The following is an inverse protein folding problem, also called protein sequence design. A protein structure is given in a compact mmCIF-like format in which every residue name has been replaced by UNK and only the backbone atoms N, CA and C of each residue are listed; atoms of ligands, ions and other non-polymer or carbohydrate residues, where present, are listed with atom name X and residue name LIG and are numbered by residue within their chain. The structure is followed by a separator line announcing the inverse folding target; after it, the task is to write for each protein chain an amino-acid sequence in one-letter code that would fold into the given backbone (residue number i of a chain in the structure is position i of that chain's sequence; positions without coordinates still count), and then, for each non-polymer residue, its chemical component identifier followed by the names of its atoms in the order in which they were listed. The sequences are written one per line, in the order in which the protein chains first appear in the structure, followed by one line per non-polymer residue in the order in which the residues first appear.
data_IF_217834446507
#
_entry.id   IF_217834446507
#
_cell.length_a   1.000
_cell.length_b   1.000
_cell.length_c   1.000
_cell.angle_alpha   90.00
_cell.angle_beta   90.00
_cell.angle_gamma   90.00
#
_symmetry.space_group_name_H-M   'P 1'
#
loop_
_entity.id
_entity.type
_entity.pdbx_description
1 polymer ?
#
# COMPACT_ATOMS: atom_id res chain seq x y z
N UNK A 1 12.50 7.99 -16.97
CA UNK A 1 11.89 6.59 -16.30
C UNK A 1 13.33 5.57 -15.91
N UNK A 2 13.30 4.84 -14.57
CA UNK A 2 14.63 3.83 -14.58
C UNK A 2 15.64 4.96 -14.13
N UNK A 3 15.83 6.10 -13.88
CA UNK A 3 16.98 6.81 -13.40
C UNK A 3 17.16 5.82 -11.91
N UNK A 4 18.32 5.70 -11.89
CA UNK A 4 19.13 5.01 -10.17
C UNK A 4 19.61 5.88 -9.60
N UNK A 5 19.38 5.64 -8.33
CA UNK A 5 20.92 5.99 -7.70
C UNK A 5 21.09 5.26 -6.34
N UNK A 6 22.11 5.30 -6.29
CA UNK A 6 22.97 4.13 -5.03
C UNK A 6 22.52 5.04 -3.62
N UNK A 7 22.67 4.19 -2.73
CA UNK A 7 22.48 4.87 -1.07
C UNK A 7 23.76 6.13 -0.85
N UNK A 8 24.67 5.62 -1.45
CA UNK A 8 26.09 6.79 -1.43
C UNK A 8 26.08 8.04 -1.69
N UNK A 9 25.41 8.24 -3.06
CA UNK A 9 24.77 9.12 -4.10
C UNK A 9 23.76 10.25 -2.98
N UNK A 10 22.70 9.31 -2.51
CA UNK A 10 21.65 9.30 -1.73
C UNK A 10 22.40 10.34 -0.48
N UNK A 11 23.32 9.86 0.69
CA UNK A 11 23.99 10.40 1.18
C UNK A 11 24.97 11.24 1.03
N UNK A 12 25.42 11.49 0.01
CA UNK A 12 25.97 12.57 -0.86
C UNK A 12 24.91 14.12 -1.10
N UNK A 13 23.91 13.48 -1.67
CA UNK A 13 23.04 14.74 -1.71
C UNK A 13 22.01 15.11 -0.29
N UNK A 14 22.07 13.99 1.16
CA UNK A 14 22.01 14.88 1.97
C UNK A 14 23.17 16.03 2.70
N UNK A 15 24.21 15.50 2.44
CA UNK A 15 25.33 16.66 3.06
C UNK A 15 25.25 18.05 1.88
N UNK A 16 24.69 17.78 1.26
CA UNK A 16 24.37 19.03 -0.05
C UNK A 16 23.52 19.91 0.50
N UNK A 17 22.12 18.88 0.39
CA UNK A 17 20.33 19.63 0.91
C UNK A 17 20.28 20.27 2.09
N UNK A 18 20.97 19.32 3.30
CA UNK A 18 20.58 20.31 4.85
C UNK A 18 21.27 21.61 5.09
N UNK A 19 22.77 22.14 4.16
CA UNK A 19 22.63 23.01 5.23
C UNK A 19 22.52 24.20 3.55
N UNK A 20 21.98 23.96 2.90
CA UNK A 20 21.46 24.42 1.47
C UNK A 20 20.34 25.24 2.42
N UNK A 21 20.06 26.73 2.49
CA UNK A 21 19.01 27.06 2.48
C UNK A 21 18.02 27.37 1.43
N UNK A 22 16.68 27.98 1.40
CA UNK A 22 15.72 27.65 0.49
C UNK A 22 16.10 28.13 -1.10
N UNK A 23 16.55 29.64 -0.71
CA UNK A 23 17.11 30.17 -2.26
C UNK A 23 18.10 29.07 -2.97
N UNK A 24 19.18 28.88 -2.50
CA UNK A 24 20.08 27.89 -3.10
C UNK A 24 19.10 26.42 -3.75
N UNK A 25 18.79 26.03 -2.75
CA UNK A 25 17.48 24.56 -3.25
C UNK A 25 16.72 25.29 -4.30
N UNK A 26 16.18 26.19 -4.59
CA UNK A 26 15.64 26.82 -5.52
C UNK A 26 15.96 26.89 -7.11
N UNK A 27 17.22 27.02 -6.86
CA UNK A 27 18.22 27.45 -7.88
C UNK A 27 19.12 26.03 -8.64
N UNK A 28 18.25 24.86 -7.69
CA UNK A 28 18.73 23.87 -8.63
C UNK A 28 18.24 23.60 -10.07
N UNK A 29 19.24 22.59 -11.20
CA UNK A 29 18.22 22.62 -11.93
C UNK A 29 17.02 21.77 -11.67
N UNK A 30 16.07 22.06 -12.48
CA UNK A 30 14.93 21.21 -12.84
C UNK A 30 14.05 21.10 -11.18
N UNK A 31 14.21 21.49 -10.35
CA UNK A 31 13.17 22.04 -9.12
C UNK A 31 12.39 22.64 -9.97
N UNK A 32 10.61 22.25 -9.05
CA UNK A 32 9.63 23.29 -8.59
C UNK A 32 10.26 23.73 -7.43
N UNK A 33 9.24 24.62 -7.57
CA UNK A 33 9.75 26.08 -5.82
C UNK A 33 8.90 25.37 -5.45
N UNK A 34 7.75 24.61 -5.50
CA UNK A 34 6.76 23.88 -4.38
C UNK A 34 7.48 23.08 -3.48
N UNK A 35 8.28 22.48 -4.08
CA UNK A 35 9.20 20.97 -3.18
C UNK A 35 10.56 21.58 -2.52
N UNK A 36 10.77 22.95 -3.00
CA UNK A 36 11.95 23.05 -1.92
C UNK A 36 12.18 22.77 -0.49
N UNK A 37 10.54 23.18 0.07
CA UNK A 37 10.55 23.07 1.27
C UNK A 37 10.71 21.50 1.78
N UNK A 38 9.83 20.53 1.01
CA UNK A 38 9.84 19.00 1.01
C UNK A 38 11.23 18.42 0.83
N UNK A 39 12.24 19.24 0.20
CA UNK A 39 13.62 18.39 0.37
C UNK A 39 14.65 17.99 1.11
N UNK A 40 14.54 18.63 2.48
CA UNK A 40 15.22 18.15 3.48
C UNK A 40 14.71 16.88 4.14
N UNK A 41 13.34 17.48 4.71
CA UNK A 41 12.57 15.68 4.74
C UNK A 41 12.90 14.89 3.99
N UNK A 42 12.48 14.68 2.33
CA UNK A 42 12.79 13.98 1.37
C UNK A 42 13.85 12.99 1.82
N UNK A 43 14.83 14.11 1.46
CA UNK A 43 16.57 13.18 1.28
C UNK A 43 17.15 12.73 2.87
N UNK A 44 16.45 13.50 3.85
CA UNK A 44 16.86 12.44 5.25
C UNK A 44 15.80 10.93 5.06
N UNK A 45 14.77 11.05 4.68
CA UNK A 45 14.09 9.81 4.84
C UNK A 45 13.98 9.11 3.74
N UNK A 46 14.84 8.96 2.90
CA UNK A 46 14.94 8.20 1.84
C UNK A 46 16.76 7.79 2.36
N UNK A 47 17.41 8.63 2.51
CA UNK A 47 19.03 8.10 3.63
C UNK A 47 18.85 7.06 4.48
N UNK A 48 17.92 7.70 5.45
CA UNK A 48 17.34 6.26 6.42
C UNK A 48 16.83 5.25 6.09
N UNK A 49 15.46 5.20 5.11
CA UNK A 49 15.16 4.02 4.82
C UNK A 49 16.42 3.55 3.69
N UNK A 50 17.47 3.93 3.08
CA UNK A 50 18.34 3.05 2.53
C UNK A 50 19.02 2.36 3.12
N UNK A 51 19.67 3.56 4.25
CA UNK A 51 20.36 2.49 5.61
C UNK A 51 19.92 1.64 6.15
N UNK A 52 18.43 1.43 7.01
CA UNK A 52 17.89 0.62 7.87
C UNK A 52 17.69 -0.64 6.81
N UNK A 53 17.29 -0.71 5.84
CA UNK A 53 16.49 -1.77 5.03
C UNK A 53 17.93 -2.39 4.25
N UNK A 54 18.85 -1.66 4.59
CA UNK A 54 20.33 -2.41 3.46
C UNK A 54 19.77 -2.23 2.36
N UNK A 55 19.36 -1.36 2.01
CA UNK A 55 19.11 -1.36 0.09
C UNK A 55 19.98 -0.47 -1.03
N UNK A 56 20.98 -1.05 -1.85
CA UNK A 56 22.26 -0.35 -2.32
C UNK A 56 21.74 0.39 -2.99
N UNK A 57 20.39 0.53 -3.70
CA UNK A 57 20.35 1.23 -4.69
C UNK A 57 18.27 1.44 -5.03
N UNK A 58 17.72 2.77 -5.18
CA UNK A 58 16.74 2.68 -5.46
C UNK A 58 16.41 3.29 -7.46
N UNK A 59 15.29 2.81 -8.14
CA UNK A 59 15.29 3.87 -9.29
C UNK A 59 14.00 3.88 -9.10
N UNK A 60 13.90 5.43 -9.52
CA UNK A 60 12.58 6.18 -10.71
C UNK A 60 12.00 5.77 -11.04
N UNK A 61 10.71 5.17 -10.32
CA UNK A 61 9.38 4.57 -11.42
C UNK A 61 8.53 5.87 -11.55
N UNK A 62 7.51 5.27 -12.80
CA UNK A 62 6.82 6.83 -13.28
C UNK A 62 5.52 6.31 -13.04
N UNK A 63 5.39 4.99 -12.18
CA UNK A 63 3.71 4.51 -12.00
C UNK A 63 4.07 4.54 -10.51
N UNK A 64 2.69 5.72 -9.95
CA UNK A 64 2.45 5.37 -9.10
C UNK A 64 1.11 4.79 -8.64
N UNK A 65 0.10 5.60 -7.49
CA UNK A 65 -1.21 5.18 -7.11
C UNK A 65 -1.98 5.02 -8.27
N UNK A 66 -2.02 6.48 -8.91
CA UNK A 66 -3.16 6.45 -10.17
C UNK A 66 -2.97 5.59 -11.06
N UNK A 67 -1.65 4.73 -11.48
CA UNK A 67 -1.90 3.90 -12.29
C UNK A 67 -1.92 2.38 -11.95
N UNK A 68 -1.52 2.42 -10.72
CA UNK A 68 -2.27 0.76 -9.45
C UNK A 68 -3.52 0.55 -9.67
N UNK A 69 -4.28 2.07 -9.27
CA UNK A 69 -5.84 1.75 -9.65
C UNK A 69 -6.44 1.82 -10.88
N UNK A 70 -6.04 2.95 -11.73
CA UNK A 70 -6.36 2.31 -13.09
C UNK A 70 -6.14 0.95 -13.75
N UNK A 71 -4.96 0.17 -13.36
CA UNK A 71 -4.91 -1.55 -13.26
C UNK A 71 -5.94 -2.21 -13.02
N UNK A 72 -6.24 -1.70 -11.78
CA UNK A 72 -7.39 -2.21 -10.90
C UNK A 72 -8.44 -2.43 -11.08
N UNK A 73 -9.01 -1.45 -11.53
CA UNK A 73 -10.36 -0.77 -12.62
C UNK A 73 -10.24 -1.50 -13.53
N UNK A 74 -9.67 -1.24 -14.55
CA UNK A 74 -9.41 -2.46 -15.91
C UNK A 74 -9.21 -3.67 -16.10
N UNK A 75 -9.18 -4.37 -14.69
CA UNK A 75 -9.33 -6.00 -14.38
C UNK A 75 -8.13 -6.23 -14.70
N UNK A 76 -6.94 -5.40 -14.93
CA UNK A 76 -5.45 -5.89 -15.44
C UNK A 76 -4.12 -6.45 -14.27
N UNK A 77 -4.99 -5.72 -13.26
CA UNK A 77 -3.73 -6.58 -12.56
C UNK A 77 -3.42 -7.41 -12.48
N UNK A 78 -2.42 -8.18 -13.10
CA UNK A 78 -1.92 -9.46 -13.72
C UNK A 78 -0.85 -9.42 -11.79
N UNK A 79 -1.20 -9.93 -10.57
CA UNK A 79 -0.63 -10.42 -9.43
C UNK A 79 -1.65 -11.09 -8.75
N UNK A 80 -1.24 -11.80 -7.60
CA UNK A 80 -1.62 -13.15 -7.30
C UNK A 80 -2.69 -12.16 -6.16
N UNK A 81 -4.16 -11.78 -6.44
CA UNK A 81 -5.37 -11.86 -6.03
C UNK A 81 -6.14 -11.16 -6.33
N UNK A 82 -7.36 -11.19 -7.34
CA UNK A 82 -8.67 -10.18 -7.51
C UNK A 82 -8.55 -9.01 -5.88
N UNK A 83 -9.34 -8.13 -5.99
CA UNK A 83 -9.77 -7.07 -4.73
C UNK A 83 -10.20 -7.85 -3.34
N UNK A 84 -11.54 -8.74 -3.79
CA UNK A 84 -11.49 -9.86 -2.38
C UNK A 84 -10.37 -10.35 -1.86
N UNK A 85 -9.13 -10.98 -2.87
CA UNK A 85 -8.22 -11.79 -2.11
C UNK A 85 -7.24 -11.01 -1.58
N UNK A 86 -7.34 -10.00 -2.03
CA UNK A 86 -6.42 -8.59 -0.89
C UNK A 86 -6.75 -8.72 0.08
N UNK A 87 -8.43 -8.16 -0.05
CA UNK A 87 -9.12 -7.88 1.21
C UNK A 87 -8.81 -9.49 2.41
N UNK A 88 -8.94 -10.41 1.67
CA UNK A 88 -9.05 -11.33 2.48
C UNK A 88 -7.69 -11.97 3.29
N UNK A 89 -6.73 -11.50 2.50
CA UNK A 89 -5.29 -11.62 3.07
C UNK A 89 -5.33 -9.93 4.53
N UNK A 90 -5.45 -9.12 3.83
CA UNK A 90 -6.12 -8.01 4.87
C UNK A 90 -6.47 -8.23 6.59
N UNK A 91 -7.85 -8.91 6.03
CA UNK A 91 -8.49 -9.73 7.49
C UNK A 91 -7.63 -10.69 7.73
N UNK A 92 -6.93 -11.55 7.65
CA UNK A 92 -6.54 -12.78 8.21
C UNK A 92 -4.93 -12.17 8.59
N UNK A 93 -4.48 -11.40 8.25
CA UNK A 93 -3.31 -10.83 9.01
C UNK A 93 -3.92 -9.87 10.01
N UNK A 94 -4.67 -8.93 10.07
CA UNK A 94 -5.31 -8.21 11.26
C UNK A 94 -5.65 -9.57 12.27
N UNK A 95 -6.41 -10.13 12.12
CA UNK A 95 -6.65 -11.69 12.89
C UNK A 95 -5.56 -12.13 13.51
N UNK A 96 -4.92 -12.52 12.52
CA UNK A 96 -3.16 -12.74 13.56
C UNK A 96 -2.74 -12.59 14.55
N UNK A 97 -2.74 -11.08 14.19
CA UNK A 97 -1.77 -9.96 14.66
C UNK A 97 -2.57 -9.65 16.16
N UNK A 98 -3.87 -9.65 16.02
CA UNK A 98 -4.95 -9.13 17.08
C UNK A 98 -5.78 -10.08 18.11
N UNK A 99 -6.47 -11.38 17.06
CA UNK A 99 -7.36 -12.04 17.35
C UNK A 99 -7.27 -13.60 17.81
N UNK A 100 -5.91 -13.48 17.38
CA UNK A 100 -5.75 -15.66 17.23
C UNK A 100 -6.56 -16.45 16.38
N UNK A 101 -6.71 -17.84 17.15
CA UNK A 101 -7.93 -18.20 16.81
C UNK A 101 -9.14 -18.02 16.79
N UNK A 102 -10.23 -16.81 16.30
CA UNK A 102 -11.20 -16.71 16.66
C UNK A 102 -12.58 -17.40 16.62
N UNK A 103 -12.75 -18.75 16.91
CA UNK A 103 -13.83 -19.21 17.21
C UNK A 103 -15.15 -18.74 16.96
N UNK A 104 -15.25 -17.87 18.00
CA UNK A 104 -16.63 -17.09 18.04
C UNK A 104 -16.90 -16.02 16.74
N UNK A 105 -15.92 -15.54 16.18
CA UNK A 105 -16.02 -14.74 14.79
C UNK A 105 -16.27 -16.03 13.43
N UNK A 106 -16.01 -17.25 13.35
CA UNK A 106 -16.05 -18.47 12.55
C UNK A 106 -18.02 -18.35 12.66
N UNK A 107 -18.19 -18.67 14.35
CA UNK A 107 -19.65 -18.87 13.95
C UNK A 107 -20.30 -17.78 13.94
N UNK A 108 -20.19 -16.74 14.33
CA UNK A 108 -21.16 -15.47 14.24
C UNK A 108 -20.70 -15.38 12.11
N UNK A 109 -19.93 -15.21 11.78
CA UNK A 109 -20.04 -15.61 10.02
C UNK A 109 -20.75 -16.50 9.70
N UNK A 110 -20.61 -17.54 9.80
CA UNK A 110 -21.44 -19.08 9.45
C UNK A 110 -22.98 -18.82 9.92
N UNK A 111 -23.42 -18.04 10.63
CA UNK A 111 -24.67 -17.38 10.72
C UNK A 111 -25.09 -16.56 10.10
N UNK A 112 -24.35 -15.36 9.92
CA UNK A 112 -24.40 -14.36 9.08
C UNK A 112 -24.56 -14.85 7.44
N UNK A 113 -23.84 -15.49 6.96
CA UNK A 113 -23.98 -16.20 5.68
C UNK A 113 -25.36 -16.93 5.46
N UNK A 114 -25.78 -17.92 6.35
CA UNK A 114 -27.34 -18.67 6.51
C UNK A 114 -28.17 -17.88 6.45
N UNK A 115 -28.74 -17.00 7.28
CA UNK A 115 -29.40 -16.07 7.31
C UNK A 115 -29.20 -14.49 5.97
N UNK A 116 -28.11 -14.60 5.17
CA UNK A 116 -28.05 -14.04 4.09
C UNK A 116 -28.82 -14.74 2.95
N UNK A 117 -27.92 -16.09 3.07
CA UNK A 117 -28.59 -16.60 1.90
C UNK A 117 -30.01 -16.96 2.10
N UNK A 118 -30.78 -17.13 3.45
CA UNK A 118 -31.82 -16.90 3.37
C UNK A 118 -32.81 -15.86 3.53
N UNK A 119 -32.23 -14.82 2.88
CA UNK A 119 -33.20 -13.47 3.16
C UNK A 119 -32.45 -12.73 1.87
N UNK A 120 -31.74 -12.92 1.07
CA UNK A 120 -31.24 -12.33 0.15
C UNK A 120 -32.41 -12.15 -1.36
N UNK A 121 -33.23 -12.76 -1.36
CA UNK A 121 -33.92 -12.62 -2.22
C UNK A 121 -35.41 -11.88 -2.04
N UNK A 122 -35.80 -11.91 -0.68
CA UNK A 122 -37.08 -11.25 -0.06
C UNK A 122 -36.01 -9.64 -0.24
N UNK A 123 -34.95 -9.27 0.52
CA UNK A 123 -34.18 -8.23 0.64
C UNK A 123 -33.73 -7.77 -0.47
N UNK A 124 -34.01 -7.79 -1.48
CA UNK A 124 -33.08 -7.70 -2.66
C UNK A 124 -31.79 -7.34 -2.45
N UNK A 125 -30.58 -8.09 -1.31
CA UNK A 125 -29.52 -8.00 -1.61
C UNK A 125 -29.10 -7.86 -2.73
N UNK A 126 -27.81 -7.23 -3.14
CA UNK A 126 -26.56 -7.59 -3.92
C UNK A 126 -25.64 -8.92 -3.79
N UNK A 127 -25.41 -9.60 -4.78
CA UNK A 127 -24.40 -11.02 -4.49
C UNK A 127 -23.10 -10.42 -3.36
N UNK A 128 -23.01 -9.30 -3.89
CA UNK A 128 -21.62 -8.41 -3.96
C UNK A 128 -21.82 -8.39 -2.06
N UNK A 129 -22.67 -8.08 -1.52
CA UNK A 129 -23.04 -8.33 0.04
C UNK A 129 -22.49 -9.29 0.65
N UNK A 130 -22.50 -10.48 0.28
CA UNK A 130 -22.37 -12.28 0.82
C UNK A 130 -20.40 -12.02 1.17
N UNK A 131 -19.52 -11.14 0.32
CA UNK A 131 -18.21 -11.51 0.09
C UNK A 131 -17.98 -11.00 1.37
N UNK A 132 -18.06 -9.69 2.43
CA UNK A 132 -17.53 -9.51 3.68
C UNK A 132 -18.04 -10.17 4.68
N UNK A 133 -19.13 -10.94 4.20
CA UNK A 133 -19.98 -12.02 5.14
C UNK A 133 -19.25 -12.71 6.07
N UNK A 134 -17.69 -13.18 4.97
CA UNK A 134 -17.15 -14.73 4.81
C UNK A 134 -16.02 -14.59 6.13
N UNK A 135 -15.61 -15.37 7.15
CA UNK A 135 -14.89 -15.37 7.46
C UNK A 135 -13.91 -16.74 6.72
N UNK A 136 -12.41 -16.63 6.44
CA UNK A 136 -11.61 -17.54 5.74
C UNK A 136 -11.91 -19.13 7.04
N UNK A 137 -11.63 -20.04 6.32
CA UNK A 137 -11.77 -21.17 6.93
C UNK A 137 -9.87 -21.83 6.76
N UNK A 138 -9.03 -22.32 7.85
CA UNK A 138 -8.18 -22.48 7.89
C UNK A 138 -7.72 -23.89 6.75
N UNK A 139 -8.42 -24.80 6.19
CA UNK A 139 -7.98 -25.79 5.21
C UNK A 139 -8.76 -25.47 4.12
N UNK A 140 -8.53 -24.44 3.05
CA UNK A 140 -8.88 -23.88 1.75
C UNK A 140 -7.80 -22.87 1.28
#
# INVERSE_FOLDING_TARGET
HGARAKATEIARLRQRILPAGAARRAALPGIDTKRVDLMPAAVVMLDFLLGEARIPELMACTWALREGLLLELAGLRSGPGDAASVRRRSVEALAERFAGPNAHGRQVARLAMALFDATADELRLPPSAREPLRVPHPDG
#
